data_IF_081173523733
#
_entry.id   IF_081173523733
#
_cell.length_a   1.000
_cell.length_b   1.000
_cell.length_c   1.000
_cell.angle_alpha   90.00
_cell.angle_beta   90.00
_cell.angle_gamma   90.00
#
_symmetry.space_group_name_H-M   'P 1'
#
loop_
_entity.id
_entity.type
_entity.pdbx_description
1 polymer ?
#
# COMPACT_ATOMS: atom_id res chain seq x y z
N UNK A 1 -1.07 -7.03 11.66
CA UNK A 1 -1.86 -6.10 12.14
C UNK A 1 -0.54 -4.86 12.82
N UNK A 2 -0.27 -5.17 13.96
CA UNK A 2 0.31 -4.58 14.99
C UNK A 2 1.42 -3.38 14.83
N UNK A 3 2.10 -3.90 13.85
CA UNK A 3 3.29 -3.65 13.57
C UNK A 3 3.36 -2.20 12.09
N UNK A 4 2.16 -2.90 11.01
CA UNK A 4 1.91 -1.89 10.24
C UNK A 4 0.89 -0.52 10.56
N UNK A 5 0.50 -1.16 11.91
CA UNK A 5 -0.30 0.45 12.47
C UNK A 5 0.61 1.06 12.48
N UNK A 6 2.14 1.22 13.36
CA UNK A 6 3.06 1.01 14.11
C UNK A 6 3.98 1.98 13.24
N UNK A 7 4.56 0.98 12.11
CA UNK A 7 5.33 2.22 10.77
C UNK A 7 4.77 2.12 9.54
N UNK A 8 3.93 1.51 9.65
CA UNK A 8 3.46 1.69 8.36
C UNK A 8 3.44 0.93 7.30
N UNK A 9 3.37 1.18 6.05
CA UNK A 9 3.91 0.24 5.28
C UNK A 9 4.71 0.37 4.52
N UNK A 10 5.99 -0.87 5.51
CA UNK A 10 7.50 -0.30 4.55
C UNK A 10 7.77 -1.46 3.12
N UNK A 11 8.73 -1.35 2.39
CA UNK A 11 9.11 -2.20 0.92
C UNK A 11 10.00 -3.57 1.36
N UNK A 12 10.11 -3.22 2.84
CA UNK A 12 10.74 -4.67 3.11
C UNK A 12 11.71 -5.06 2.15
N UNK A 13 12.01 -6.58 1.63
CA UNK A 13 12.92 -6.88 0.96
C UNK A 13 12.72 -6.16 -0.86
N UNK A 14 11.78 -5.36 -0.74
CA UNK A 14 11.35 -5.37 -2.44
C UNK A 14 12.26 -3.67 -2.39
N UNK A 15 12.57 -3.21 -3.64
CA UNK A 15 12.64 -1.80 -3.91
C UNK A 15 11.78 -0.47 -3.53
N UNK A 16 9.98 -1.00 -3.98
CA UNK A 16 9.13 -0.22 -3.48
C UNK A 16 7.82 -1.00 -2.70
N UNK A 17 6.97 -0.22 -2.05
CA UNK A 17 5.46 -0.60 -1.68
C UNK A 17 4.92 -0.57 -2.91
N UNK A 18 3.80 -1.56 -3.11
CA UNK A 18 3.68 -1.81 -4.03
C UNK A 18 2.18 -1.37 -3.81
N UNK A 19 0.86 -0.66 -4.57
CA UNK A 19 0.06 -0.55 -4.64
C UNK A 19 -1.00 -0.95 -5.76
N UNK A 20 -2.17 -1.09 -5.15
CA UNK A 20 -3.32 -1.67 -6.25
C UNK A 20 -4.58 -0.70 -6.14
N UNK A 21 -4.94 -0.17 -7.26
CA UNK A 21 -6.35 0.74 -7.59
C UNK A 21 -7.61 0.37 -7.40
N UNK A 22 -7.50 -1.29 -7.14
CA UNK A 22 -8.35 -2.23 -7.05
C UNK A 22 -8.83 -3.12 -5.77
N UNK A 23 -9.67 -2.84 -4.50
CA UNK A 23 -9.75 -3.57 -3.34
C UNK A 23 -9.90 -4.83 -4.09
N UNK A 24 -10.50 -5.11 -4.94
CA UNK A 24 -10.51 -6.81 -5.55
C UNK A 24 -8.88 -7.47 -5.97
N UNK A 25 -8.16 -6.54 -6.92
CA UNK A 25 -6.60 -6.85 -7.14
C UNK A 25 -6.23 -6.77 -5.78
N UNK A 26 -6.23 -6.05 -4.92
CA UNK A 26 -5.54 -6.05 -3.51
C UNK A 26 -5.48 -7.08 -2.52
N UNK A 27 -7.26 -7.93 -2.73
CA UNK A 27 -7.57 -9.10 -1.91
C UNK A 27 -6.55 -10.14 -3.03
N UNK A 28 -6.62 -10.53 -4.30
CA UNK A 28 -6.13 -11.07 -5.03
C UNK A 28 -4.49 -11.61 -5.38
N UNK A 29 -3.97 -10.74 -4.77
CA UNK A 29 -2.64 -10.74 -4.45
C UNK A 29 -2.37 -10.68 -3.66
N UNK A 30 -2.79 -10.25 -2.46
CA UNK A 30 -2.38 -10.98 -0.89
C UNK A 30 -3.13 -12.65 -0.44
N UNK A 31 -4.06 -13.10 -1.12
CA UNK A 31 -4.49 -14.12 -0.63
C UNK A 31 -3.48 -14.87 -1.42
N UNK A 32 -2.63 -15.10 -2.14
CA UNK A 32 -1.48 -15.98 -3.04
C UNK A 32 -0.59 -16.52 -1.48
N UNK A 33 -1.00 -15.79 -0.07
CA UNK A 33 0.11 -15.57 0.76
C UNK A 33 -1.00 -16.18 1.83
N UNK A 34 -2.34 -16.56 1.88
CA UNK A 34 -3.20 -16.61 2.99
C UNK A 34 -4.34 -15.48 3.03
N UNK A 35 -5.23 -15.29 4.53
CA UNK A 35 -6.18 -14.78 4.48
C UNK A 35 -5.43 -13.48 4.29
N UNK A 36 -5.97 -12.33 3.47
CA UNK A 36 -5.64 -10.91 3.22
C UNK A 36 -6.15 -10.26 4.09
N UNK A 37 -5.24 -8.93 4.51
CA UNK A 37 -6.17 -7.86 5.09
C UNK A 37 -5.84 -6.91 3.86
N UNK A 38 -7.02 -6.23 3.71
CA UNK A 38 -6.42 -5.48 2.71
C UNK A 38 -6.54 -3.67 3.26
N UNK A 39 -5.62 -3.02 2.91
CA UNK A 39 -5.28 -1.80 3.32
C UNK A 39 -5.80 -0.53 2.31
N UNK A 40 -6.74 0.52 2.91
CA UNK A 40 -6.90 1.71 1.73
C UNK A 40 -5.74 2.75 2.21
N UNK A 41 -5.09 3.40 0.98
CA UNK A 41 -3.83 4.51 1.24
C UNK A 41 -4.93 5.12 1.09
N UNK A 42 -5.03 6.78 1.50
CA UNK A 42 -4.71 7.80 1.45
C UNK A 42 -3.94 8.55 0.30
N UNK A 43 -4.27 8.29 -0.72
CA UNK A 43 -2.87 8.43 -1.85
C UNK A 43 -2.78 10.09 -1.63
N UNK A 44 -3.97 10.52 -2.06
CA UNK A 44 -4.26 12.05 -2.37
C UNK A 44 -3.68 12.92 -1.48
N UNK A 45 -3.97 12.56 -0.09
CA UNK A 45 -2.99 13.43 0.81
C UNK A 45 -1.66 13.17 0.85
N UNK A 46 -1.58 12.11 0.74
CA UNK A 46 0.23 11.88 0.87
C UNK A 46 0.62 12.47 0.00
N UNK A 47 0.08 12.80 -1.58
CA UNK A 47 0.49 13.10 -2.56
C UNK A 47 0.84 14.74 -2.05
N UNK A 48 -0.23 15.21 -1.89
CA UNK A 48 -0.40 16.77 -0.70
C UNK A 48 0.84 17.16 -0.05
N UNK A 49 1.41 16.10 0.78
CA UNK A 49 2.32 15.86 1.90
C UNK A 49 3.89 15.64 0.92
N UNK A 50 3.90 15.61 -0.44
CA UNK A 50 4.80 15.75 -1.07
C UNK A 50 5.53 14.55 -1.43
N UNK A 51 4.66 13.00 -1.60
CA UNK A 51 5.30 11.79 -1.22
C UNK A 51 4.96 11.54 -2.44
N UNK A 52 6.46 10.99 -3.61
CA UNK A 52 6.40 10.83 -4.65
C UNK A 52 5.65 9.21 -5.34
N UNK A 53 4.84 8.83 -6.07
CA UNK A 53 3.99 8.26 -6.37
C UNK A 53 5.15 7.66 -7.97
N UNK A 54 5.04 6.43 -8.36
CA UNK A 54 5.36 6.15 -9.53
C UNK A 54 4.48 5.00 -10.24
N UNK A 55 4.39 5.04 -11.61
CA UNK A 55 3.60 4.11 -12.24
C UNK A 55 4.42 3.15 -12.83
N UNK A 56 4.48 2.00 -12.64
CA UNK A 56 5.14 1.01 -13.53
C UNK A 56 4.41 0.92 -15.21
N UNK A 57 5.36 0.14 -16.03
CA UNK A 57 4.56 -0.16 -17.52
C UNK A 57 3.40 -0.88 -16.92
N UNK A 58 3.30 -2.06 -16.15
CA UNK A 58 2.37 -2.80 -16.13
C UNK A 58 0.70 -2.54 -14.70
N UNK A 59 0.95 -0.77 -14.78
CA UNK A 59 -0.14 -0.08 -14.27
C UNK A 59 0.35 -0.55 -12.46
N UNK A 60 1.11 -1.29 -12.00
CA UNK A 60 1.36 -1.33 -10.65
C UNK A 60 1.99 -0.13 -9.86
N UNK A 61 0.91 0.96 -8.86
CA UNK A 61 1.85 2.02 -8.06
C UNK A 61 2.63 1.44 -7.50
N UNK A 62 3.77 2.67 -7.63
CA UNK A 62 5.15 2.37 -6.24
C UNK A 62 5.28 3.68 -5.56
N UNK A 63 5.49 3.03 -4.47
CA UNK A 63 5.79 4.49 -3.19
C UNK A 63 6.94 4.04 -2.42
N UNK A 64 7.88 4.99 -1.81
CA UNK A 64 8.61 4.33 -1.13
C UNK A 64 8.68 3.87 0.22
N UNK A 65 7.32 4.92 0.95
CA UNK A 65 6.88 4.31 2.11
C UNK A 65 5.57 4.88 2.42
N UNK A 66 4.47 4.11 3.10
CA UNK A 66 3.49 4.76 3.66
C UNK A 66 2.94 4.50 4.71
N UNK A 67 3.26 6.37 5.08
CA UNK A 67 3.24 6.19 6.82
C UNK A 67 1.86 5.76 7.60
N UNK A 68 1.84 5.31 8.82
CA UNK A 68 0.38 4.70 9.31
C UNK A 68 -0.52 5.45 9.20
N UNK A 69 -0.41 7.24 9.54
CA UNK A 69 -1.73 8.19 9.49
C UNK A 69 -2.40 7.66 8.09
N UNK A 70 -1.89 7.56 7.19
CA UNK A 70 -3.00 7.32 5.93
C UNK A 70 -2.96 5.54 5.57
N UNK A 71 -3.29 4.73 6.34
CA UNK A 71 -3.49 3.90 6.53
C UNK A 71 -4.89 3.43 7.05
N UNK A 72 -6.34 3.18 6.64
CA UNK A 72 -7.19 2.35 6.95
C UNK A 72 -8.01 1.24 6.42
N UNK A 73 -7.66 0.02 8.14
CA UNK A 73 -8.49 -0.77 7.19
C UNK A 73 -9.37 -1.35 6.70
N UNK A 74 -9.29 -1.98 5.93
CA UNK A 74 -10.85 -2.01 4.91
C UNK A 74 -11.27 -3.59 5.47
N UNK A 75 -12.60 -3.69 5.76
CA UNK A 75 -13.28 -5.00 6.43
C UNK A 75 -13.52 -5.98 5.44
#
# INVERSE_FOLDING_TARGET
MASILRSGLERRSRHHVHLSTDPGTARRVGARHGAPVVLEVWAEAMAREGKLFYRAENGVWLTERVPPRFLRVLG
#
